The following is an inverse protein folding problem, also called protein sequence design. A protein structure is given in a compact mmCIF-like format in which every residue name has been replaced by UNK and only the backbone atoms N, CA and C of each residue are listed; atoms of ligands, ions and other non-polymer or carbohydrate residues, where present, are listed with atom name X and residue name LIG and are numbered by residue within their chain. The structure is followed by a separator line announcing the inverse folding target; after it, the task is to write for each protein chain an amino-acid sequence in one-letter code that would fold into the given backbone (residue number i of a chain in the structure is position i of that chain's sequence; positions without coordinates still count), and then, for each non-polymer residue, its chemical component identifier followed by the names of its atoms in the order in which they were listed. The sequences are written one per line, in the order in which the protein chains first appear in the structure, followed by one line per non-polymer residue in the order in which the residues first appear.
data_IF_244651423506
#
_entry.id   IF_244651423506
#
_cell.length_a   1.000
_cell.length_b   1.000
_cell.length_c   1.000
_cell.angle_alpha   90.00
_cell.angle_beta   90.00
_cell.angle_gamma   90.00
#
_symmetry.space_group_name_H-M   'P 1'
#
loop_
_entity.id
_entity.type
_entity.pdbx_description
1 polymer ?
#
# COMPACT_ATOMS: atom_id res chain seq x y z
N UNK A 1 8.43 -10.94 -2.69
CA UNK A 1 7.66 -11.48 -3.41
C UNK A 1 7.01 -10.38 -4.54
N UNK A 2 6.33 -11.07 -4.90
CA UNK A 2 5.85 -10.66 -6.54
C UNK A 2 4.81 -11.44 -7.03
N UNK A 3 3.31 -11.33 -7.98
CA UNK A 3 2.45 -11.68 -8.27
C UNK A 3 2.89 -12.96 -9.54
N UNK A 4 3.93 -12.50 -10.69
CA UNK A 4 4.20 -12.97 -11.96
C UNK A 4 5.12 -13.85 -11.74
N UNK A 5 4.93 -15.11 -12.14
CA UNK A 5 5.88 -16.15 -12.09
C UNK A 5 7.55 -15.69 -12.94
N UNK A 6 7.47 -15.08 -14.13
CA UNK A 6 8.63 -14.92 -15.37
C UNK A 6 9.61 -13.72 -13.85
N UNK A 7 9.23 -13.17 -13.40
CA UNK A 7 9.91 -11.93 -12.32
C UNK A 7 10.37 -12.77 -11.44
N UNK A 8 9.71 -13.50 -10.65
CA UNK A 8 10.07 -14.59 -9.48
C UNK A 8 11.24 -15.42 -10.10
N UNK A 9 11.33 -15.49 -10.97
CA UNK A 9 12.29 -16.57 -11.60
C UNK A 9 13.45 -15.97 -11.81
N UNK A 10 13.11 -14.62 -12.55
CA UNK A 10 14.15 -13.83 -12.72
C UNK A 10 14.95 -13.10 -11.47
N UNK A 11 14.37 -12.87 -10.41
CA UNK A 11 14.58 -12.10 -9.01
C UNK A 11 15.87 -13.35 -8.65
N UNK A 12 15.19 -14.74 -8.64
CA UNK A 12 16.17 -15.72 -8.24
C UNK A 12 16.96 -15.94 -8.75
N UNK A 13 17.12 -16.30 -10.15
CA UNK A 13 18.49 -15.80 -11.20
C UNK A 13 19.28 -14.83 -10.61
N UNK A 14 18.75 -13.80 -10.29
CA UNK A 14 19.78 -12.32 -10.23
C UNK A 14 20.62 -13.00 -9.13
N UNK A 15 19.60 -12.79 -7.91
CA UNK A 15 20.13 -12.99 -7.10
C UNK A 15 20.73 -14.34 -6.26
N UNK A 16 20.93 -15.67 -7.17
CA UNK A 16 21.68 -16.37 -7.02
C UNK A 16 23.39 -16.05 -7.94
N UNK A 17 23.06 -15.34 -8.81
CA UNK A 17 24.46 -14.88 -9.57
C UNK A 17 24.98 -14.02 -8.93
N UNK A 18 24.92 -13.16 -8.01
CA UNK A 18 24.97 -12.54 -6.84
C UNK A 18 25.07 -13.05 -5.41
N UNK A 19 25.30 -14.35 -5.42
CA UNK A 19 25.99 -15.36 -4.33
C UNK A 19 25.07 -15.06 -2.69
N UNK A 20 23.34 -14.45 -3.44
CA UNK A 20 22.20 -14.01 -2.27
C UNK A 20 21.46 -14.91 -1.97
N UNK A 21 21.99 -15.77 -1.25
CA UNK A 21 21.45 -17.52 -1.02
C UNK A 21 20.02 -16.96 -0.17
N UNK A 22 20.41 -15.97 1.40
CA UNK A 22 19.09 -15.89 2.17
C UNK A 22 17.62 -15.69 1.92
N UNK A 23 17.81 -14.90 0.60
CA UNK A 23 16.59 -14.00 0.28
C UNK A 23 15.47 -15.53 -0.54
N UNK A 24 14.41 -15.27 0.32
CA UNK A 24 13.35 -15.86 -0.04
C UNK A 24 12.56 -15.38 -0.79
N UNK A 25 12.37 -15.58 -2.28
CA UNK A 25 11.94 -14.80 -3.53
C UNK A 25 10.23 -16.11 -4.09
N UNK A 26 9.32 -15.60 -3.62
CA UNK A 26 7.99 -16.39 -4.32
C UNK A 26 6.63 -15.33 -4.60
N UNK A 27 6.05 -16.45 -4.79
CA UNK A 27 4.79 -15.39 -5.14
C UNK A 27 3.76 -15.51 -4.18
N UNK A 28 2.78 -14.33 -4.00
CA UNK A 28 2.34 -14.41 -2.57
C UNK A 28 1.95 -15.71 -1.94
N UNK A 29 0.97 -16.48 -2.75
CA UNK A 29 0.71 -17.51 -2.07
C UNK A 29 1.36 -18.50 -1.58
N UNK A 30 2.70 -18.78 -1.78
CA UNK A 30 4.10 -19.20 -1.00
C UNK A 30 3.72 -19.29 -0.10
N UNK A 31 3.34 -17.98 1.01
CA UNK A 31 4.15 -17.40 1.98
C UNK A 31 2.90 -17.34 3.09
N UNK A 32 1.49 -17.78 2.65
CA UNK A 32 0.43 -18.13 3.37
C UNK A 32 0.68 -18.77 4.48
N UNK A 33 0.45 -18.42 6.07
CA UNK A 33 0.57 -18.69 7.32
C UNK A 33 2.27 -18.58 7.59
N UNK A 34 2.88 -18.03 6.88
CA UNK A 34 4.54 -18.01 6.80
C UNK A 34 4.61 -16.36 7.14
N UNK A 35 5.49 -16.22 8.30
CA UNK A 35 5.61 -14.56 8.29
C UNK A 35 7.28 -14.37 8.24
N UNK A 36 7.85 -13.21 7.75
CA UNK A 36 9.23 -12.48 7.58
C UNK A 36 9.48 -11.54 8.28
N UNK A 37 11.03 -11.24 8.75
CA UNK A 37 10.72 -10.18 9.64
C UNK A 37 10.90 -8.85 8.29
N UNK A 38 11.43 -8.84 7.30
CA UNK A 38 10.95 -7.44 6.36
C UNK A 38 10.53 -8.21 5.09
N UNK A 39 9.28 -7.78 4.25
CA UNK A 39 9.20 -8.01 2.76
C UNK A 39 9.26 -7.07 1.95
N UNK A 40 9.73 -6.86 0.98
CA UNK A 40 9.17 -6.48 -0.38
C UNK A 40 8.19 -6.81 -1.48
N UNK A 41 7.58 -6.48 -1.36
CA UNK A 41 6.30 -6.76 -2.49
C UNK A 41 6.28 -5.73 -3.76
N UNK A 42 6.67 -6.66 -4.79
CA UNK A 42 6.79 -5.88 -6.27
C UNK A 42 5.24 -6.32 -6.73
N UNK A 43 4.76 -5.16 -7.40
CA UNK A 43 3.01 -5.76 -7.68
C UNK A 43 3.39 -5.49 -9.58
N UNK A 44 4.84 -4.67 -9.71
CA UNK A 44 5.50 -5.55 -11.23
C UNK A 44 3.91 -4.75 -12.35
N UNK A 45 3.13 -4.40 -12.70
CA UNK A 45 2.20 -3.83 -13.26
C UNK A 45 2.37 -2.34 -13.51
N UNK A 46 2.87 -2.37 -14.66
CA UNK A 46 2.58 -0.45 -14.77
C UNK A 46 1.76 -0.14 -15.96
N UNK A 47 1.02 -0.70 -16.90
CA UNK A 47 -0.24 -0.74 -17.73
C UNK A 47 -1.77 -0.93 -17.33
N UNK A 48 -2.36 -0.36 -17.19
CA UNK A 48 -3.66 0.18 -17.02
C UNK A 48 -4.76 -1.45 -17.63
N UNK A 49 -4.46 -1.13 -18.68
CA UNK A 49 -4.63 -2.27 -19.82
C UNK A 49 -4.46 -4.35 -19.26
N UNK A 50 -3.24 -3.97 -19.24
CA UNK A 50 -2.97 -5.25 -18.94
C UNK A 50 -3.37 -5.66 -17.04
N UNK A 51 -3.10 -4.51 -16.14
CA UNK A 51 -3.77 -4.91 -15.25
C UNK A 51 -5.04 -5.34 -15.16
N UNK A 52 -6.02 -4.93 -15.76
CA UNK A 52 -7.76 -5.20 -16.02
C UNK A 52 -7.53 -6.65 -16.79
N UNK A 53 -6.85 -7.01 -17.53
CA UNK A 53 -6.48 -8.49 -18.19
C UNK A 53 -6.05 -9.66 -16.87
N UNK A 54 -5.42 -9.23 -17.03
CA UNK A 54 -4.10 -9.85 -15.65
C UNK A 54 -5.43 -10.36 -14.22
N UNK A 55 -6.20 -9.26 -13.92
CA UNK A 55 -7.19 -9.37 -12.47
C UNK A 55 -8.52 -9.89 -13.19
N UNK A 56 -9.15 -9.98 -14.16
CA UNK A 56 -10.10 -11.23 -14.71
C UNK A 56 -9.57 -12.46 -14.93
N UNK A 57 -8.23 -12.91 -15.16
CA UNK A 57 -7.42 -14.41 -14.88
C UNK A 57 -7.24 -14.65 -13.95
N UNK A 58 -7.37 -13.83 -12.54
CA UNK A 58 -6.64 -14.27 -11.57
C UNK A 58 -5.17 -14.21 -11.10
N UNK A 59 -4.60 -13.31 -11.97
CA UNK A 59 -3.08 -13.54 -12.30
C UNK A 59 -1.95 -12.67 -11.63
N UNK A 60 -2.91 -11.41 -10.55
CA UNK A 60 -2.35 -10.55 -10.48
C UNK A 60 -2.90 -10.58 -9.15
N UNK A 61 -2.12 -9.36 -8.19
CA UNK A 61 -2.76 -8.79 -6.93
C UNK A 61 -3.71 -8.14 -6.91
N UNK A 62 -3.69 -7.64 -8.02
CA UNK A 62 -4.65 -6.43 -8.00
C UNK A 62 -5.76 -7.23 -8.33
N UNK A 63 -6.95 -6.62 -8.04
CA UNK A 63 -8.35 -7.16 -7.79
C UNK A 63 -8.18 -8.25 -7.03
N UNK A 64 -7.53 -8.74 -6.31
CA UNK A 64 -7.36 -9.57 -5.37
C UNK A 64 -7.24 -9.58 -4.10
N UNK A 65 -8.07 -9.38 -2.96
CA UNK A 65 -7.96 -9.11 -1.66
C UNK A 65 -7.32 -10.06 -1.22
N UNK A 66 -8.03 -11.30 -1.31
CA UNK A 66 -6.72 -12.31 -0.17
C UNK A 66 -5.38 -12.49 -0.37
N UNK A 67 -4.84 -12.61 -1.98
CA UNK A 67 -3.94 -12.27 -1.86
C UNK A 67 -2.84 -10.98 -1.70
N UNK A 68 -3.94 -9.86 -1.44
CA UNK A 68 -3.31 -8.89 -1.07
C UNK A 68 -3.20 -8.79 0.49
N UNK A 69 -4.40 -9.19 1.37
CA UNK A 69 -3.97 -9.60 2.45
C UNK A 69 -2.73 -10.49 2.94
N UNK A 70 -2.59 -11.61 1.92
CA UNK A 70 -1.61 -12.29 3.01
C UNK A 70 -0.46 -11.49 2.53
N UNK A 71 0.10 -10.84 1.34
CA UNK A 71 1.06 -9.57 1.38
C UNK A 71 1.02 -8.96 2.07
N UNK A 72 0.42 -8.15 2.50
CA UNK A 72 0.06 -7.22 4.10
C UNK A 72 0.84 -8.16 5.40
N UNK A 73 0.08 -9.09 5.68
CA UNK A 73 0.13 -9.42 7.13
C UNK A 73 1.50 -10.41 7.03
N UNK A 74 2.54 -10.62 5.83
CA UNK A 74 3.75 -11.52 6.04
C UNK A 74 4.38 -10.85 6.46
N UNK A 75 4.49 -9.36 6.91
CA UNK A 75 5.65 -8.56 7.30
C UNK A 75 5.57 -8.58 9.16
N UNK A 76 6.57 -9.14 9.34
CA UNK A 76 6.77 -8.69 11.28
C UNK A 76 7.52 -6.69 11.19
N UNK A 77 8.19 -6.75 10.69
CA UNK A 77 9.17 -5.57 11.11
C UNK A 77 8.83 -4.87 9.97
N UNK A 78 8.55 -4.52 8.62
CA UNK A 78 8.45 -3.69 7.91
C UNK A 78 8.35 -4.19 6.51
N UNK A 79 7.54 -3.22 6.09
CA UNK A 79 6.87 -4.01 4.35
C UNK A 79 7.45 -2.49 3.37
N UNK A 80 7.58 -3.05 2.73
CA UNK A 80 8.04 -2.07 1.52
C UNK A 80 7.37 -2.64 0.64
N UNK A 81 6.45 -1.61 -0.31
CA UNK A 81 5.84 -1.74 -1.68
C UNK A 81 5.98 -1.60 -2.56
N UNK A 82 6.56 -1.65 -4.11
CA UNK A 82 7.08 -1.25 -5.43
C UNK A 82 5.87 -1.34 -6.50
N UNK A 83 5.26 -0.43 -6.65
CA UNK A 83 4.13 -0.49 -7.65
C UNK A 83 3.91 1.15 -8.50
N UNK A 84 3.20 0.76 -9.51
CA UNK A 84 2.73 1.84 -10.18
C UNK A 84 1.92 2.52 -9.79
N UNK A 85 1.41 3.94 -8.89
CA UNK A 85 0.44 4.18 -8.45
C UNK A 85 -0.83 4.72 -9.17
N UNK A 86 -0.78 4.80 -11.05
CA UNK A 86 -1.85 4.86 -11.65
C UNK A 86 -2.45 3.39 -11.86
N UNK A 87 -1.84 2.48 -11.50
CA UNK A 87 -2.66 1.21 -12.06
C UNK A 87 -3.17 1.10 -10.84
N UNK A 88 -2.57 0.71 -9.65
CA UNK A 88 -2.94 0.42 -8.25
C UNK A 88 -4.54 1.30 -7.76
N UNK A 89 -4.40 3.09 -7.88
CA UNK A 89 -5.57 4.04 -7.34
C UNK A 89 -6.48 2.92 -7.86
N UNK A 90 -6.91 2.43 -9.23
CA UNK A 90 -7.74 1.86 -10.09
C UNK A 90 -8.84 0.78 -9.21
N UNK A 91 -7.50 0.24 -8.03
CA UNK A 91 -8.15 -1.00 -7.21
C UNK A 91 -8.84 -0.69 -6.17
N UNK A 92 -9.83 -0.85 -5.35
CA UNK A 92 -10.54 -0.26 -4.43
C UNK A 92 -9.85 -0.42 -2.91
N UNK A 93 -9.41 -1.76 -3.21
CA UNK A 93 -8.55 -2.57 -2.16
C UNK A 93 -7.21 -1.70 -1.65
N UNK A 94 -6.24 -1.59 -3.09
CA UNK A 94 -5.29 -0.33 -3.18
C UNK A 94 -5.42 0.49 -2.78
N UNK A 95 -6.38 1.01 -3.33
CA UNK A 95 -6.58 2.85 -2.84
C UNK A 95 -6.66 2.48 -0.94
N UNK A 96 -7.43 1.89 -0.78
CA UNK A 96 -6.61 1.74 1.30
C UNK A 96 -5.99 1.31 1.26
N UNK A 97 -5.08 1.50 0.96
CA UNK A 97 -3.68 0.96 0.75
C UNK A 97 -2.53 1.88 0.83
N UNK A 98 -2.73 2.65 -0.28
CA UNK A 98 -2.20 3.86 -0.32
C UNK A 98 -2.69 5.18 0.42
N UNK A 99 -4.32 5.35 0.60
CA UNK A 99 -4.74 6.32 1.42
C UNK A 99 -4.10 6.44 3.05
N UNK A 100 -3.65 5.51 3.78
CA UNK A 100 -3.27 4.77 4.34
C UNK A 100 -1.83 5.68 4.64
N UNK A 101 -1.08 5.34 3.81
CA UNK A 101 0.73 5.63 3.13
C UNK A 101 0.56 6.87 2.90
N UNK A 102 0.04 7.58 2.48
CA UNK A 102 -0.26 8.68 2.13
C UNK A 102 -0.84 9.79 3.17
N UNK A 103 -1.64 9.30 4.20
CA UNK A 103 -1.71 10.18 5.19
C UNK A 103 -0.61 10.42 6.40
N UNK A 104 -0.25 9.26 6.24
CA UNK A 104 1.33 8.66 7.40
C UNK A 104 2.45 9.06 6.53
N UNK A 105 2.55 10.29 5.39
CA UNK A 105 3.49 10.19 4.80
C UNK A 105 5.03 9.01 4.64
N UNK A 106 3.80 7.87 3.77
CA UNK A 106 4.84 6.54 4.00
C UNK A 106 4.98 6.37 2.44
N UNK A 107 4.97 7.43 1.75
CA UNK A 107 4.96 7.34 0.19
C UNK A 107 6.31 7.61 -0.61
N UNK A 108 7.30 7.26 -1.22
CA UNK A 108 8.54 8.30 -1.92
C UNK A 108 8.37 7.67 -3.54
N UNK A 109 9.24 8.92 -4.19
CA UNK A 109 9.19 8.42 -5.86
C UNK A 109 8.19 9.67 -6.53
N UNK A 110 8.76 9.60 -7.39
CA UNK A 110 8.07 10.58 -8.85
C UNK A 110 6.63 10.79 -8.97
N UNK A 111 5.36 10.08 -7.73
CA UNK A 111 4.28 10.19 -7.85
C UNK A 111 3.96 11.75 -6.88
N UNK A 112 4.04 12.83 -7.99
CA UNK A 112 4.03 13.90 -7.94
C UNK A 112 3.66 14.88 -6.79
N UNK A 113 4.49 15.04 -5.55
CA UNK A 113 4.08 15.62 -4.29
C UNK A 113 2.81 17.01 -4.28
N UNK A 114 2.53 17.30 -5.42
CA UNK A 114 1.85 18.47 -5.74
C UNK A 114 0.20 18.48 -5.59
N UNK A 115 -0.10 17.46 -6.43
CA UNK A 115 -1.53 17.17 -6.55
C UNK A 115 -2.55 16.55 -6.29
N UNK A 116 -2.96 15.92 -4.55
CA UNK A 116 -3.07 15.15 -4.14
C UNK A 116 -4.64 15.33 -3.34
N UNK A 117 -5.57 15.94 -3.88
CA UNK A 117 -6.58 16.42 -3.37
C UNK A 117 -7.17 14.99 -2.57
N UNK A 118 -7.06 14.78 -1.64
CA UNK A 118 -7.51 13.19 -1.18
C UNK A 118 -8.83 13.18 -0.47
N UNK A 119 -10.17 12.26 -0.82
CA UNK A 119 -11.05 12.49 0.01
C UNK A 119 -11.02 12.04 1.42
N UNK A 120 -11.93 12.70 2.38
CA UNK A 120 -12.21 12.24 3.60
C UNK A 120 -12.57 10.64 3.64
N UNK A 121 -12.38 9.70 3.62
CA UNK A 121 -13.13 8.54 3.57
C UNK A 121 -12.57 8.08 5.05
N UNK A 122 -13.73 7.31 5.75
CA UNK A 122 -13.78 6.50 6.90
C UNK A 122 -12.14 5.44 7.16
N UNK A 123 -11.85 5.68 8.34
CA UNK A 123 -10.42 5.40 8.44
C UNK A 123 -10.46 4.06 8.67
N UNK A 124 -9.75 2.90 8.48
CA UNK A 124 -9.58 1.41 8.24
C UNK A 124 -9.88 0.94 9.66
N UNK A 125 -10.17 -0.21 9.95
CA UNK A 125 -10.38 -0.89 10.87
C UNK A 125 -8.72 -0.76 10.99
N UNK A 126 -7.75 -1.00 10.74
CA UNK A 126 -6.59 -0.76 11.11
C UNK A 126 -5.71 0.46 11.61
N UNK A 127 -6.27 1.43 10.86
CA UNK A 127 -6.03 2.75 11.45
C UNK A 127 -6.41 3.31 12.72
N UNK A 128 -7.97 2.92 13.10
CA UNK A 128 -8.69 3.07 14.68
C UNK A 128 -7.80 2.43 15.19
N UNK A 129 -7.12 1.32 15.10
CA UNK A 129 -6.18 0.07 15.84
C UNK A 129 -5.01 1.16 16.29
N UNK A 130 -4.51 1.32 15.35
CA UNK A 130 -2.79 1.79 15.51
C UNK A 130 -2.68 3.20 15.60
N UNK A 131 -3.59 4.26 15.64
CA UNK A 131 -3.64 5.29 15.99
C UNK A 131 -3.50 5.58 17.36
N UNK A 132 -4.06 4.62 17.76
CA UNK A 132 -4.30 4.50 19.37
C UNK A 132 -2.91 3.84 20.10
N UNK A 133 -2.17 3.23 19.82
CA UNK A 133 -0.67 2.81 20.50
C UNK A 133 0.46 3.17 19.61
N UNK A 134 0.68 3.94 18.76
CA UNK A 134 1.84 4.32 18.16
C UNK A 134 2.32 6.25 18.19
N UNK A 135 1.30 6.90 19.00
CA UNK A 135 1.64 8.32 18.47
C UNK A 135 1.76 8.89 20.57
N UNK A 136 2.17 8.17 21.32
CA UNK A 136 2.27 8.87 22.83
C UNK A 136 3.85 8.78 23.18
N UNK A 137 4.61 8.43 22.04
CA UNK A 137 6.05 8.57 22.61
C UNK A 137 6.74 9.59 21.62
N UNK A 138 6.27 10.35 20.51
CA UNK A 138 7.00 11.08 19.51
C UNK A 138 6.89 12.99 20.73
N UNK A 139 7.49 12.89 21.28
CA UNK A 139 7.91 14.49 21.43
C UNK A 139 8.15 15.07 20.81
N UNK A 140 7.83 16.40 20.26
CA UNK A 140 8.06 17.64 19.06
C UNK A 140 8.94 17.28 18.01
N UNK A 141 8.37 17.86 17.03
CA UNK A 141 7.34 18.99 16.60
C UNK A 141 6.23 19.09 15.05
N UNK A 142 5.55 19.34 14.84
CA UNK A 142 4.67 19.18 13.45
C UNK A 142 3.61 18.05 13.35
N UNK A 143 3.27 17.56 14.00
CA UNK A 143 1.95 16.31 13.80
C UNK A 143 0.75 16.90 14.71
N UNK A 144 -0.07 17.88 14.42
CA UNK A 144 -0.95 18.00 14.86
C UNK A 144 -2.15 16.99 14.43
N UNK A 145 -2.65 15.96 15.12
CA UNK A 145 -3.77 14.58 14.82
C UNK A 145 -4.57 15.56 14.36
N UNK A 146 -4.85 15.76 13.31
CA UNK A 146 -7.14 16.27 12.76
C UNK A 146 -7.78 16.55 14.02
N UNK A 147 -7.32 17.66 13.54
CA UNK A 147 -9.13 18.75 14.43
C UNK A 147 -9.96 18.20 13.91
N UNK A 148 -10.84 17.75 14.48
CA UNK A 148 -12.62 17.43 14.18
C UNK A 148 -12.41 18.91 14.12
N UNK A 149 -13.27 19.04 12.66
CA UNK A 149 -13.98 20.53 12.32
C UNK A 149 -15.28 20.06 12.12
N UNK A 150 -16.42 19.51 12.94
CA UNK A 150 -17.83 19.51 12.67
C UNK A 150 -18.16 20.65 12.12
N UNK A 151 -17.73 21.51 10.51
CA UNK A 151 -19.31 22.56 10.17
C UNK A 151 -20.61 22.11 9.70
N UNK A 152 -20.94 22.30 10.95
CA UNK A 152 -22.81 22.00 11.24
C UNK A 152 -23.02 23.74 10.84
N UNK A 153 -23.67 23.98 9.77
CA UNK A 153 -24.72 25.25 9.90
C UNK A 153 -24.08 26.58 10.49
N UNK A 154 -24.33 27.53 9.31
CA UNK A 154 -25.22 28.42 9.50
C UNK A 154 -24.75 29.61 8.05
N UNK A 155 -26.64 30.04 8.01
CA UNK A 155 -27.27 30.98 7.17
C UNK A 155 -26.48 32.13 7.97
N UNK A 156 -26.68 33.05 6.85
CA UNK A 156 -25.68 34.13 7.04
C UNK A 156 -25.76 34.97 5.59
N UNK A 157 -26.81 35.94 4.89
CA UNK A 157 -26.71 36.54 4.06
C UNK A 157 -25.72 37.42 3.71
N UNK A 158 -25.40 37.77 2.38
CA UNK A 158 -24.81 39.36 1.75
C UNK A 158 -24.78 39.18 0.10
N UNK A 159 -25.48 39.53 -0.59
CA UNK A 159 -25.84 40.78 -1.56
C UNK A 159 -24.74 41.08 -1.95
N UNK A 160 -24.83 40.95 -3.12
CA UNK A 160 -24.69 42.35 -4.66
C UNK A 160 -25.76 41.51 -5.46
#
# INVERSE_FOLDING_TARGET
MGPFKPQVRLLRQTMRAQHVEDVDIGLPEAYQGREHGVVILCVTRSSKHLAEKDKELDRDIIGQPKKLNVALTTAKLGLIIMGNRDVLVNDPYWRVVLDFCCRNRLVAGNAGTGDIVWRDGPLTRFEREALIVGYAGASNSAAAPYSGGHLLGRHGTLQR
#
